data_IF_017722388210
#
_entry.id   IF_017722388210
#
_cell.length_a   1.000
_cell.length_b   1.000
_cell.length_c   1.000
_cell.angle_alpha   90.00
_cell.angle_beta   90.00
_cell.angle_gamma   90.00
#
_symmetry.space_group_name_H-M   'P 1'
#
loop_
_entity.id
_entity.type
_entity.pdbx_description
1 polymer ?
#
# COMPACT_ATOMS: atom_id res chain seq x y z
N UNK A 1 -5.15 -1.70 -8.39
CA UNK A 1 -5.21 -0.95 -7.30
C UNK A 1 -3.89 0.03 -6.92
N UNK A 2 -3.00 -1.41 -6.71
CA UNK A 2 -1.68 -1.32 -6.08
C UNK A 2 -0.81 -0.29 -6.73
N UNK A 3 -1.17 -1.11 -8.19
CA UNK A 3 0.06 -0.36 -9.34
C UNK A 3 -0.21 1.09 -9.60
N UNK A 4 -1.54 1.41 -9.70
CA UNK A 4 -1.86 2.51 -9.95
C UNK A 4 -1.25 3.82 -8.93
N UNK A 5 -1.53 3.41 -7.86
CA UNK A 5 -0.65 3.86 -6.40
C UNK A 5 0.21 4.35 -6.19
N UNK A 6 0.86 3.32 -6.71
CA UNK A 6 2.57 3.34 -7.09
C UNK A 6 3.24 4.00 -8.27
N UNK A 7 2.33 4.33 -9.34
CA UNK A 7 2.77 4.84 -10.41
C UNK A 7 2.59 6.33 -9.60
N UNK A 8 1.38 6.94 -9.66
CA UNK A 8 0.80 8.00 -8.99
C UNK A 8 1.53 8.68 -8.11
N UNK A 9 2.58 8.14 -6.87
CA UNK A 9 2.63 8.21 -5.71
C UNK A 9 4.42 8.53 -6.24
N UNK A 10 5.10 7.79 -7.11
CA UNK A 10 6.16 7.78 -8.16
C UNK A 10 6.07 9.12 -8.50
N UNK A 11 5.32 9.52 -9.56
CA UNK A 11 4.91 10.61 -10.34
C UNK A 11 4.73 11.88 -9.22
N UNK A 12 4.29 12.35 -8.63
CA UNK A 12 3.91 13.17 -7.31
C UNK A 12 5.57 13.31 -6.41
N UNK A 13 6.74 12.30 -6.35
CA UNK A 13 7.36 12.39 -5.43
C UNK A 13 8.40 12.59 -6.35
N UNK A 14 8.99 12.36 -7.39
CA UNK A 14 10.11 12.08 -8.73
C UNK A 14 10.64 13.65 -8.36
N UNK A 15 9.81 14.43 -8.85
CA UNK A 15 10.53 16.02 -8.90
C UNK A 15 10.70 17.19 -7.54
N UNK A 16 10.66 16.04 -6.37
CA UNK A 16 10.92 16.60 -4.99
C UNK A 16 12.12 16.51 -5.01
N UNK A 17 12.65 17.35 -4.43
CA UNK A 17 13.81 17.19 -3.70
C UNK A 17 13.59 17.58 -2.11
N UNK A 18 14.18 16.39 -1.53
CA UNK A 18 13.81 16.21 0.11
C UNK A 18 15.12 16.80 0.86
N UNK A 19 15.54 17.58 1.65
CA UNK A 19 16.77 17.89 2.24
C UNK A 19 16.22 16.96 3.97
N UNK A 20 15.71 16.01 3.93
CA UNK A 20 15.31 14.92 4.72
C UNK A 20 14.30 13.74 4.84
N UNK A 21 14.46 12.60 5.71
CA UNK A 21 13.65 12.06 5.52
C UNK A 21 11.65 12.12 6.26
N UNK A 22 12.28 12.97 7.22
CA UNK A 22 11.03 13.23 7.65
C UNK A 22 10.25 14.48 6.67
N UNK A 23 10.52 15.01 5.74
CA UNK A 23 10.48 15.73 5.20
C UNK A 23 9.88 15.07 3.40
N UNK A 24 10.37 14.22 3.10
CA UNK A 24 9.56 12.95 2.61
C UNK A 24 8.26 12.29 3.02
N UNK A 25 8.21 11.81 3.96
CA UNK A 25 7.46 11.20 4.89
C UNK A 25 6.11 12.05 5.16
N UNK A 26 6.60 13.40 5.02
CA UNK A 26 5.41 14.66 5.17
C UNK A 26 5.23 14.68 3.87
N UNK A 27 5.33 14.82 2.99
CA UNK A 27 4.85 14.96 1.53
C UNK A 27 4.02 13.43 1.11
N UNK A 28 4.54 12.60 1.47
CA UNK A 28 3.82 11.34 1.20
C UNK A 28 2.33 11.49 1.79
N UNK A 29 2.61 11.16 3.20
CA UNK A 29 0.55 11.69 4.02
C UNK A 29 0.51 13.26 3.23
N UNK A 30 0.64 13.73 2.35
CA UNK A 30 0.01 14.97 2.46
C UNK A 30 -0.58 14.21 1.15
N UNK A 31 0.04 13.65 0.26
CA UNK A 31 -0.55 13.04 -1.02
C UNK A 31 -1.19 12.12 -0.83
N UNK A 32 -1.53 11.31 0.21
CA UNK A 32 -2.50 10.32 0.85
C UNK A 32 -4.03 11.38 1.00
N UNK A 33 -3.46 12.11 2.10
CA UNK A 33 -4.57 13.34 2.60
C UNK A 33 -5.66 14.01 1.36
N UNK A 34 -4.68 14.69 0.13
CA UNK A 34 -5.91 15.03 -1.09
C UNK A 34 -6.45 13.91 -1.73
N UNK A 35 -5.99 12.67 -1.48
CA UNK A 35 -6.64 11.72 -2.30
C UNK A 35 -7.32 9.81 -1.41
N UNK A 36 -8.99 10.68 -1.75
CA UNK A 36 -9.27 9.67 -1.25
C UNK A 36 -9.43 7.97 -1.91
N UNK A 37 -8.48 8.10 -2.98
CA UNK A 37 -8.75 6.90 -3.78
C UNK A 37 -8.06 5.51 -3.67
N UNK A 38 -7.01 5.58 -3.08
CA UNK A 38 -6.29 4.18 -2.77
C UNK A 38 -6.29 3.97 -1.05
N UNK A 39 -8.15 3.47 -1.06
CA UNK A 39 -8.32 3.27 0.49
C UNK A 39 -8.66 1.65 0.38
N UNK A 40 -8.02 0.98 1.28
CA UNK A 40 -7.90 -0.11 1.46
C UNK A 40 -9.14 -1.15 1.43
N UNK A 41 -9.90 -1.69 0.64
CA UNK A 41 -11.33 -2.19 1.20
C UNK A 41 -11.74 -3.41 1.72
N UNK A 42 -10.44 -4.58 1.04
CA UNK A 42 -10.35 -5.61 1.92
C UNK A 42 -10.91 -5.65 3.60
N UNK A 43 -11.31 -6.39 3.98
CA UNK A 43 -11.53 -6.74 5.42
C UNK A 43 -10.73 -7.68 5.70
N UNK A 44 -9.77 -6.82 7.42
CA UNK A 44 -9.20 -8.16 7.42
C UNK A 44 -9.07 -9.21 7.89
N UNK A 45 -10.82 -9.66 8.01
CA UNK A 45 -10.64 -10.67 8.48
C UNK A 45 -10.64 -11.86 6.85
N UNK A 46 -11.09 -11.18 5.55
CA UNK A 46 -10.45 -11.66 4.47
C UNK A 46 -9.15 -12.27 4.07
N UNK A 47 -8.46 -10.88 4.61
CA UNK A 47 -6.95 -11.24 4.20
C UNK A 47 -6.20 -12.96 5.73
N UNK A 48 -7.03 -12.39 6.76
CA UNK A 48 -6.68 -13.45 7.62
C UNK A 48 -7.29 -14.98 7.10
N UNK A 49 -8.33 -15.33 6.37
CA UNK A 49 -9.23 -16.37 5.84
C UNK A 49 -8.02 -16.64 4.60
N UNK A 50 -7.62 -15.90 3.69
CA UNK A 50 -6.53 -16.33 2.60
C UNK A 50 -5.77 -16.45 3.13
N UNK A 51 -4.87 -16.00 4.41
CA UNK A 51 -3.78 -16.65 5.31
C UNK A 51 -4.39 -18.06 5.73
N UNK A 52 -5.47 -18.40 6.12
CA UNK A 52 -5.63 -19.61 6.54
C UNK A 52 -5.59 -20.96 5.60
N UNK A 53 -6.15 -20.52 4.66
CA UNK A 53 -6.61 -21.23 3.80
C UNK A 53 -5.25 -21.76 2.70
N UNK A 54 -3.86 -20.77 2.14
CA UNK A 54 -3.09 -20.73 1.91
C UNK A 54 -2.14 -21.88 2.82
N UNK A 55 -1.80 -21.77 4.08
CA UNK A 55 -1.80 -22.62 4.79
C UNK A 55 -2.06 -24.05 5.05
N UNK A 56 -3.68 -24.54 5.06
CA UNK A 56 -3.74 -25.04 4.71
C UNK A 56 -3.48 -26.08 3.28
N UNK A 57 -3.53 -25.63 2.18
CA UNK A 57 -2.80 -25.93 0.83
C UNK A 57 -1.47 -26.54 0.98
N UNK A 58 -0.64 -25.88 1.72
CA UNK A 58 0.37 -26.23 2.07
C UNK A 58 0.76 -27.68 2.57
N UNK A 59 0.31 -27.65 3.72
CA UNK A 59 -0.21 -28.47 4.59
C UNK A 59 -0.60 -29.66 4.17
N UNK A 60 -1.93 -29.88 3.06
CA UNK A 60 -2.16 -31.11 2.21
C UNK A 60 -1.21 -31.41 1.30
N UNK A 61 -0.66 -30.69 0.62
CA UNK A 61 0.37 -30.87 0.04
C UNK A 61 1.85 -31.55 0.11
N UNK A 62 2.37 -31.73 1.27
CA UNK A 62 3.08 -32.40 2.41
C UNK A 62 2.43 -33.75 2.74
#
# INVERSE_FOLDING_TARGET
MVERFFRDITVYLRDGSFSSVRELESSITTFLALRTRYVWNAKGEDILNKIQRAREAMTSQA
#
